data_IF_242615723820
#
_entry.id   IF_242615723820
#
_cell.length_a   1.000
_cell.length_b   1.000
_cell.length_c   1.000
_cell.angle_alpha   90.00
_cell.angle_beta   90.00
_cell.angle_gamma   90.00
#
_symmetry.space_group_name_H-M   'P 1'
#
loop_
_entity.id
_entity.type
_entity.pdbx_description
1 polymer ?
#
# COMPACT_ATOMS: atom_id res chain seq x y z
N UNK A 1 1.37 -7.59 -1.41
CA UNK A 1 2.02 -6.76 -2.50
C UNK A 1 2.81 -5.14 -1.70
N UNK A 2 3.48 -4.90 -2.01
CA UNK A 2 4.45 -3.63 -1.74
C UNK A 2 4.44 -2.49 -2.74
N UNK A 3 4.34 -1.01 -3.07
CA UNK A 3 4.96 -0.28 -3.49
C UNK A 3 5.82 0.79 -3.01
N UNK A 4 6.68 1.09 -3.35
CA UNK A 4 7.81 2.04 -2.41
C UNK A 4 7.36 3.52 -2.91
N UNK A 5 7.21 4.43 -1.73
CA UNK A 5 7.79 5.78 -2.25
C UNK A 5 8.84 5.63 -3.25
N UNK A 6 8.57 7.10 -4.33
CA UNK A 6 9.80 7.76 -5.08
C UNK A 6 8.94 8.50 -5.75
N UNK A 7 8.62 9.16 -5.19
CA UNK A 7 7.44 10.71 -5.93
C UNK A 7 7.31 9.75 -7.09
N UNK A 8 7.11 8.86 -7.78
CA UNK A 8 7.31 8.59 -9.17
C UNK A 8 8.57 8.97 -10.03
N UNK A 9 9.47 9.11 -9.53
CA UNK A 9 10.58 9.57 -10.07
C UNK A 9 12.10 8.83 -9.67
N UNK A 10 12.14 8.59 -8.46
CA UNK A 10 13.36 8.05 -7.82
C UNK A 10 13.08 7.00 -6.61
N UNK A 11 14.31 6.36 -6.13
CA UNK A 11 14.36 5.19 -5.61
C UNK A 11 14.11 3.60 -6.78
N UNK A 12 14.10 2.36 -6.06
CA UNK A 12 13.99 1.39 -6.16
C UNK A 12 13.63 0.48 -5.17
N UNK A 13 12.54 -0.39 -5.61
CA UNK A 13 12.46 -1.10 -4.67
C UNK A 13 14.14 -2.50 -3.90
N UNK A 14 14.90 -2.24 -4.86
CA UNK A 14 15.91 -3.16 -5.30
C UNK A 14 17.18 -2.11 -4.26
N UNK A 15 16.57 -0.94 -3.46
CA UNK A 15 17.66 -0.35 -2.77
C UNK A 15 17.45 -0.59 -1.29
N UNK A 16 18.82 -0.61 -0.63
CA UNK A 16 19.56 -1.22 1.04
C UNK A 16 18.20 -1.02 1.75
N UNK A 17 17.39 0.44 1.53
CA UNK A 17 16.62 0.82 2.37
C UNK A 17 15.45 0.27 2.31
N UNK A 18 14.84 0.07 1.18
CA UNK A 18 13.30 -1.24 1.22
C UNK A 18 13.50 -2.46 1.51
N UNK A 19 14.63 -2.56 0.28
CA UNK A 19 15.14 -4.32 0.91
C UNK A 19 15.60 -4.85 2.21
N UNK A 20 15.65 -4.06 3.61
CA UNK A 20 15.67 -4.30 4.83
C UNK A 20 14.67 -3.62 5.62
N UNK A 21 13.54 -3.12 4.80
CA UNK A 21 12.72 -2.65 4.93
C UNK A 21 11.56 -3.98 5.21
N UNK A 22 11.37 -4.28 3.98
CA UNK A 22 10.63 -5.49 3.72
C UNK A 22 10.98 -6.62 4.41
N UNK A 23 12.47 -6.91 4.49
CA UNK A 23 12.70 -7.92 5.03
C UNK A 23 12.54 -8.57 6.59
N UNK A 24 12.20 -6.78 7.12
CA UNK A 24 11.90 -7.00 8.47
C UNK A 24 10.08 -7.22 9.02
N UNK A 25 9.57 -6.82 8.09
CA UNK A 25 8.07 -6.91 7.69
C UNK A 25 7.64 -8.47 7.44
N UNK A 26 8.70 -9.30 6.13
CA UNK A 26 8.43 -10.47 6.04
C UNK A 26 8.15 -11.51 7.14
N UNK A 27 9.66 -10.99 8.02
CA UNK A 27 10.03 -11.92 9.08
C UNK A 27 8.97 -11.56 10.04
N UNK A 28 8.78 -10.81 10.89
CA UNK A 28 7.37 -10.67 11.63
C UNK A 28 6.37 -10.97 11.66
N UNK A 29 5.68 -10.55 10.25
CA UNK A 29 4.73 -11.37 9.47
C UNK A 29 4.51 -12.49 9.44
N UNK A 30 5.29 -12.79 8.77
CA UNK A 30 5.20 -14.33 8.63
C UNK A 30 4.95 -14.31 6.97
N UNK A 31 4.71 -13.83 6.39
CA UNK A 31 4.40 -13.29 4.64
C UNK A 31 5.20 -13.16 3.80
N UNK A 32 4.85 -14.10 2.52
CA UNK A 32 5.29 -13.26 1.38
C UNK A 32 5.38 -11.78 0.70
N UNK A 33 6.55 -11.12 0.99
CA UNK A 33 6.33 -9.72 0.24
C UNK A 33 6.66 -9.80 -1.08
N UNK A 34 6.02 -9.29 -1.72
CA UNK A 34 6.35 -8.77 -3.50
C UNK A 34 6.55 -7.27 -3.95
N UNK A 35 7.61 -6.53 -3.90
CA UNK A 35 7.99 -4.99 -3.95
C UNK A 35 7.61 -5.18 -5.17
N UNK A 36 7.00 -3.88 -5.81
CA UNK A 36 6.79 -4.24 -7.09
C UNK A 36 7.82 -2.75 -7.74
N UNK A 37 8.54 -2.96 -8.70
CA UNK A 37 9.63 -2.21 -9.16
C UNK A 37 9.03 -1.42 -10.69
N UNK A 38 8.26 -0.49 -10.48
CA UNK A 38 6.98 -0.05 -11.24
C UNK A 38 7.83 1.26 -12.03
N UNK A 39 7.62 1.53 -13.58
CA UNK A 39 8.79 2.47 -14.55
C UNK A 39 8.03 3.86 -13.77
N UNK A 40 9.36 4.42 -13.77
CA UNK A 40 9.55 6.14 -13.07
C UNK A 40 9.18 7.14 -14.36
N UNK A 41 8.75 8.47 -14.07
CA UNK A 41 9.14 9.39 -14.59
C UNK A 41 10.24 10.05 -14.48
N UNK A 42 10.87 10.74 -15.19
CA UNK A 42 9.96 11.24 -16.46
C UNK A 42 10.27 10.11 -17.79
N UNK A 43 11.17 9.06 -17.76
CA UNK A 43 11.12 8.33 -19.05
C UNK A 43 10.15 7.68 -19.70
N UNK A 44 8.87 7.16 -17.85
CA UNK A 44 7.92 6.42 -18.35
C UNK A 44 6.28 7.53 -17.74
N UNK A 45 5.78 8.52 -18.25
CA UNK A 45 4.84 9.35 -18.04
C UNK A 45 3.91 8.38 -17.15
N UNK A 46 2.93 9.48 -16.06
CA UNK A 46 1.92 8.35 -15.58
C UNK A 46 0.45 8.39 -16.79
N UNK A 47 0.13 7.44 -17.25
CA UNK A 47 -0.38 6.04 -16.02
C UNK A 47 0.72 5.01 -16.01
N UNK A 48 1.88 4.91 -16.32
CA UNK A 48 2.70 3.86 -16.68
C UNK A 48 2.90 3.24 -15.36
N UNK A 49 3.29 3.90 -14.27
CA UNK A 49 3.61 3.31 -12.74
C UNK A 49 2.11 2.39 -12.52
N UNK A 50 1.00 2.42 -12.25
CA UNK A 50 -0.30 2.28 -12.24
C UNK A 50 -0.52 1.14 -12.89
N UNK A 51 -0.27 1.03 -14.41
CA UNK A 51 0.02 -0.04 -15.02
C UNK A 51 0.67 -0.98 -14.99
N UNK A 52 1.60 -1.35 -14.58
CA UNK A 52 3.32 -1.68 -14.05
C UNK A 52 2.55 -2.61 -12.73
N UNK A 53 1.90 -1.68 -11.76
CA UNK A 53 1.46 -2.14 -10.66
C UNK A 53 0.57 -2.88 -10.72
N UNK A 54 -1.08 -3.01 -11.61
CA UNK A 54 -1.75 -3.08 -11.68
C UNK A 54 -1.55 -4.81 -12.66
N UNK A 55 -0.88 -4.92 -13.47
CA UNK A 55 0.17 -5.88 -13.84
C UNK A 55 0.71 -7.18 -13.14
N UNK A 56 1.26 -6.70 -12.15
CA UNK A 56 1.87 -7.41 -10.79
C UNK A 56 1.07 -7.80 -9.97
N UNK A 57 0.21 -6.73 -9.93
CA UNK A 57 -1.42 -7.73 -8.91
C UNK A 57 -1.74 -8.70 -9.45
N UNK A 58 -2.05 -8.47 -10.61
CA UNK A 58 -2.92 -9.55 -11.35
C UNK A 58 -1.48 -11.14 -11.71
N UNK A 59 -0.13 -10.93 -12.25
CA UNK A 59 0.52 -11.90 -11.96
C UNK A 59 0.82 -12.82 -10.58
N UNK A 60 0.72 -11.73 -9.74
CA UNK A 60 0.48 -12.66 -8.54
C UNK A 60 -0.26 -13.66 -7.79
N UNK A 61 -1.54 -12.95 -8.62
CA UNK A 61 -2.84 -13.96 -8.15
C UNK A 61 -2.93 -14.95 -8.94
N UNK A 62 -2.36 -14.94 -10.62
CA UNK A 62 -2.40 -15.95 -11.13
C UNK A 62 -1.28 -17.16 -11.10
N UNK A 63 0.09 -16.35 -10.29
CA UNK A 63 0.82 -17.41 -9.90
C UNK A 63 0.81 -17.98 -8.66
N UNK A 64 -0.18 -17.38 -8.14
CA UNK A 64 -0.82 -18.69 -6.97
C UNK A 64 -2.03 -18.99 -6.83
N UNK A 65 -2.34 -19.72 -8.49
CA UNK A 65 -3.41 -20.16 -8.25
C UNK A 65 -3.18 -21.43 -9.96
N UNK A 66 -2.24 -21.18 -10.74
CA UNK A 66 -1.83 -22.17 -12.25
C UNK A 66 -0.21 -21.64 -12.75
N UNK A 67 0.17 -20.71 -12.05
CA UNK A 67 1.31 -20.13 -12.95
C UNK A 67 2.63 -20.77 -12.36
N UNK A 68 3.96 -20.60 -12.78
CA UNK A 68 4.91 -21.27 -12.65
C UNK A 68 5.76 -21.14 -11.53
N UNK A 69 5.86 -19.98 -10.73
CA UNK A 69 6.53 -19.42 -9.67
C UNK A 69 5.87 -20.42 -8.75
N UNK A 70 7.05 -21.54 -8.44
CA UNK A 70 6.17 -22.26 -6.93
C UNK A 70 6.70 -21.65 -5.73
N UNK A 71 7.19 -20.70 -5.17
CA UNK A 71 7.08 -19.25 -4.31
C UNK A 71 5.67 -19.02 -3.72
N UNK A 72 5.49 -18.26 -4.60
CA UNK A 72 4.11 -18.01 -4.44
C UNK A 72 2.85 -19.50 -4.93
N UNK A 73 3.08 -20.58 -5.43
CA UNK A 73 2.14 -21.64 -5.52
C UNK A 73 2.20 -21.78 -4.31
N UNK A 74 3.17 -22.25 -3.51
CA UNK A 74 4.03 -23.11 -2.22
C UNK A 74 3.36 -22.45 -1.17
N UNK A 75 3.50 -21.13 -1.08
CA UNK A 75 3.61 -20.17 0.16
C UNK A 75 2.58 -18.98 0.05
N UNK A 76 1.78 -18.72 -1.13
CA UNK A 76 1.03 -17.36 -1.63
C UNK A 76 -0.59 -18.09 -0.71
N UNK A 77 -1.12 -16.76 -0.24
CA UNK A 77 -2.52 -17.16 0.09
C UNK A 77 -3.32 -16.13 -0.31
N UNK A 78 -4.33 -16.65 -1.27
CA UNK A 78 -5.45 -15.12 -2.04
C UNK A 78 -6.45 -14.69 -1.05
N UNK A 79 -6.37 -15.57 0.44
CA UNK A 79 -7.57 -15.23 0.98
C UNK A 79 -6.72 -14.39 2.42
N UNK A 80 -5.40 -13.92 2.12
CA UNK A 80 -4.79 -13.15 3.05
C UNK A 80 -4.02 -12.22 1.84
N UNK A 81 -4.59 -11.53 0.75
CA UNK A 81 -4.27 -10.55 0.25
C UNK A 81 -3.79 -9.09 0.78
N UNK A 82 -2.71 -8.89 1.08
CA UNK A 82 -2.36 -7.59 1.21
C UNK A 82 -1.82 -6.42 0.57
N UNK A 83 -2.14 -5.38 0.98
CA UNK A 83 -1.71 -4.03 -0.63
C UNK A 83 -1.04 -3.13 0.23
N UNK A 84 0.15 -2.75 0.40
CA UNK A 84 0.63 -1.96 1.01
C UNK A 84 1.32 -1.07 0.06
N UNK A 85 1.41 0.24 0.90
CA UNK A 85 2.86 1.30 0.26
C UNK A 85 2.99 2.61 0.84
N UNK A 86 4.16 2.92 0.85
CA UNK A 86 4.49 4.42 1.63
C UNK A 86 4.20 5.51 0.83
N UNK A 87 3.76 6.84 1.26
CA UNK A 87 4.15 7.88 0.49
C UNK A 87 3.33 7.70 -0.72
N UNK A 88 4.05 8.05 -1.66
CA UNK A 88 3.71 7.72 -3.77
C UNK A 88 3.12 6.34 -3.33
N UNK A 89 4.21 5.32 -3.58
CA UNK A 89 3.19 3.80 -3.35
C UNK A 89 2.09 3.61 -2.91
N UNK A 90 1.71 4.53 -1.68
CA UNK A 90 0.22 4.30 -0.77
C UNK A 90 -0.57 4.70 -1.89
N UNK A 91 -0.21 6.04 -2.58
CA UNK A 91 -1.23 6.53 -3.45
C UNK A 91 -1.62 4.92 -4.66
N UNK A 92 -0.63 4.28 -5.12
CA UNK A 92 -0.53 3.65 -5.95
C UNK A 92 -1.72 2.37 -5.43
N UNK A 93 -1.51 2.06 -3.95
CA UNK A 93 -1.80 0.64 -3.73
C UNK A 93 -3.32 1.25 -3.27
N UNK A 94 -3.74 2.40 -3.03
CA UNK A 94 -4.96 2.83 -3.12
C UNK A 94 -5.99 2.98 -4.57
N UNK A 95 -5.02 3.29 -5.45
CA UNK A 95 -5.31 3.38 -7.00
C UNK A 95 -5.73 2.17 -7.22
N UNK A 96 -5.00 0.95 -6.85
CA UNK A 96 -4.78 -0.77 -7.09
C UNK A 96 -6.42 -1.07 -6.43
N UNK A 97 -6.52 -0.78 -5.45
CA UNK A 97 -7.78 -1.31 -4.48
C UNK A 97 -9.04 -0.09 -4.86
N UNK A 98 -9.01 0.99 -5.86
CA UNK A 98 -10.04 1.43 -6.39
C UNK A 98 -10.43 0.76 -7.40
N UNK A 99 -9.90 -0.05 -8.72
CA UNK A 99 -9.41 -0.44 -9.75
C UNK A 99 -10.02 -1.65 -9.69
N UNK A 100 -9.87 -2.31 -8.38
CA UNK A 100 -10.34 -3.75 -8.42
C UNK A 100 -11.68 -3.74 -7.94
N UNK A 101 -12.40 -2.52 -7.81
CA UNK A 101 -14.02 -2.11 -7.50
C UNK A 101 -14.67 -1.38 -9.00
N UNK A 102 -13.93 -1.50 -9.49
CA UNK A 102 -14.10 -0.98 -11.18
C UNK A 102 -14.15 -1.79 -12.35
N UNK A 103 -12.96 -2.67 -12.26
CA UNK A 103 -13.17 -3.45 -13.20
C UNK A 103 -13.87 -4.67 -12.60
N UNK A 104 -13.88 -5.93 -13.69
CA UNK A 104 -13.82 -7.12 -12.82
C UNK A 104 -13.44 -8.44 -12.19
N UNK A 105 -12.94 -7.35 -10.81
CA UNK A 105 -12.03 -8.06 -9.71
C UNK A 105 -10.73 -8.17 -10.43
N UNK A 106 -9.86 -8.71 -9.83
CA UNK A 106 -8.63 -9.90 -9.89
C UNK A 106 -8.64 -10.74 -10.56
N UNK A 107 -7.68 -11.55 -11.48
CA UNK A 107 -7.69 -12.40 -11.98
C UNK A 107 -7.53 -13.91 -10.99
N UNK A 108 -7.99 -15.01 -10.75
CA UNK A 108 -8.40 -15.97 -9.73
C UNK A 108 -9.07 -15.87 -9.33
N UNK A 109 -10.39 -14.77 -8.62
CA UNK A 109 -11.28 -14.28 -8.19
C UNK A 109 -10.79 -13.80 -6.67
N UNK A 110 -9.34 -13.15 -6.59
CA UNK A 110 -8.95 -12.63 -5.52
C UNK A 110 -9.58 -11.23 -5.29
N UNK A 111 -10.14 -11.25 -3.62
CA UNK A 111 -9.92 -9.96 -2.85
C UNK A 111 -8.96 -9.64 -2.27
N UNK A 112 -8.79 -8.14 -2.17
CA UNK A 112 -8.02 -7.07 -1.45
C UNK A 112 -8.29 -7.32 -0.31
N UNK A 113 -7.36 -8.16 0.92
CA UNK A 113 -7.99 -8.30 2.54
C UNK A 113 -7.72 -7.39 3.17
N UNK A 114 -6.60 -6.67 2.93
CA UNK A 114 -6.28 -5.42 3.98
C UNK A 114 -5.89 -4.54 3.14
N UNK A 115 -6.06 -3.19 2.84
CA UNK A 115 -5.14 -2.44 2.56
C UNK A 115 -3.92 -1.34 3.15
N UNK A 116 -2.59 -1.52 3.13
CA UNK A 116 -2.40 -0.44 4.26
C UNK A 116 -1.59 0.60 3.86
N UNK A 117 -1.78 2.06 4.09
CA UNK A 117 -1.12 2.84 3.46
C UNK A 117 -0.02 3.91 4.43
N UNK A 118 1.02 3.68 4.22
CA UNK A 118 1.89 4.53 5.21
C UNK A 118 1.90 5.67 4.63
N UNK A 119 1.90 7.09 5.37
CA UNK A 119 2.02 8.12 5.10
C UNK A 119 1.69 8.84 3.81
N UNK A 120 0.24 8.39 3.64
CA UNK A 120 0.67 9.00 2.09
C UNK A 120 -0.24 9.96 1.51
N UNK A 121 0.68 9.82 -0.10
CA UNK A 121 0.86 11.16 -0.81
C UNK A 121 -0.35 11.28 -1.32
N UNK A 122 -1.44 12.28 -0.74
CA UNK A 122 -3.28 12.69 -1.19
C UNK A 122 -2.50 14.10 -1.35
N UNK A 123 -3.24 14.47 -2.54
CA UNK A 123 -3.51 16.14 -2.71
C UNK A 123 -4.85 16.77 -2.37
N UNK A 124 -5.44 17.56 -2.27
CA UNK A 124 -6.75 18.36 -2.71
C UNK A 124 -7.24 18.43 -1.30
N UNK A 125 -8.06 19.41 -0.65
CA UNK A 125 -8.98 19.73 0.35
C UNK A 125 -10.17 19.19 0.37
N UNK A 126 -10.60 18.77 -0.39
CA UNK A 126 -12.23 18.13 -1.00
C UNK A 126 -11.55 16.75 -1.34
N UNK A 127 -12.80 15.60 -1.06
CA UNK A 127 -12.82 14.70 -1.51
C UNK A 127 -13.23 14.63 -3.09
N UNK A 128 -12.60 13.85 -4.08
CA UNK A 128 -12.76 13.95 -5.44
C UNK A 128 -14.03 13.73 -5.73
N UNK A 129 -15.72 14.34 -5.23
CA UNK A 129 -16.68 14.20 -5.84
C UNK A 129 -17.35 14.22 -6.93
N UNK A 130 -16.95 13.74 -7.89
CA UNK A 130 -17.67 13.09 -8.97
C UNK A 130 -17.10 12.24 -10.13
N UNK A 131 -16.72 11.41 -9.96
CA UNK A 131 -16.36 10.12 -10.83
C UNK A 131 -16.84 8.40 -10.21
N UNK A 132 -18.42 8.22 -10.29
CA UNK A 132 -18.86 7.20 -10.46
C UNK A 132 -18.89 6.95 -8.94
N UNK A 133 -19.97 5.39 -8.46
CA UNK A 133 -20.09 5.34 -7.14
C UNK A 133 -18.43 4.05 -7.16
N UNK A 134 -17.01 4.68 -7.40
CA UNK A 134 -16.32 3.44 -6.84
C UNK A 134 -16.00 3.41 -5.41
N UNK A 135 -15.61 2.59 -5.06
CA UNK A 135 -15.30 1.86 -3.91
C UNK A 135 -13.97 1.31 -3.91
N UNK A 136 -13.56 1.95 -2.72
CA UNK A 136 -12.23 0.94 -2.62
C UNK A 136 -12.49 -0.26 -2.40
N UNK A 137 -12.01 -1.29 -2.57
CA UNK A 137 -12.20 -2.37 -1.87
C UNK A 137 -11.06 -2.99 -1.62
N UNK A 138 -11.89 -3.60 -0.02
CA UNK A 138 -10.84 -3.94 0.85
C UNK A 138 -11.49 -4.53 2.16
N UNK A 139 -11.30 -5.50 2.85
CA UNK A 139 -11.99 -6.22 4.00
C UNK A 139 -11.50 -5.04 5.28
N UNK A 140 -10.05 -4.28 5.25
CA UNK A 140 -9.59 -4.38 6.32
C UNK A 140 -8.77 -2.65 5.74
N UNK A 141 -8.79 -1.82 6.53
CA UNK A 141 -8.14 -0.93 6.00
C UNK A 141 -7.15 -0.02 7.33
N UNK A 142 -5.89 0.27 7.33
CA UNK A 142 -5.10 1.14 8.14
C UNK A 142 -4.04 2.20 7.21
N UNK A 143 -4.59 3.11 8.18
CA UNK A 143 -3.58 4.36 7.29
C UNK A 143 -2.44 4.90 8.63
N UNK A 144 -1.24 5.28 8.47
CA UNK A 144 -0.35 5.51 9.05
C UNK A 144 -0.22 7.28 8.72
N UNK A 145 0.06 7.79 10.16
CA UNK A 145 0.45 9.53 10.08
C UNK A 145 1.69 9.96 10.42
N UNK A 146 2.41 10.89 10.40
CA UNK A 146 3.43 11.30 10.71
C UNK A 146 3.40 12.37 11.78
N UNK A 147 3.45 12.87 12.67
CA UNK A 147 3.19 14.47 12.96
C UNK A 147 3.17 15.85 12.54
N UNK A 148 4.68 15.58 12.07
CA UNK A 148 5.65 16.69 11.31
C UNK A 148 5.17 16.41 9.98
N UNK A 149 4.59 15.62 9.36
CA UNK A 149 4.39 15.73 7.74
C UNK A 149 3.41 16.58 7.51
N UNK A 150 4.22 16.98 6.30
CA UNK A 150 2.86 18.28 5.66
C UNK A 150 1.57 17.21 4.51
N UNK A 151 1.92 15.94 4.49
CA UNK A 151 0.38 15.57 4.19
C UNK A 151 -0.22 14.95 5.24
N UNK A 152 -0.15 15.04 6.40
CA UNK A 152 -0.48 14.59 7.70
C UNK A 152 -2.30 14.68 7.43
N UNK A 153 -2.88 16.28 7.19
CA UNK A 153 -3.62 16.91 7.47
C UNK A 153 -4.42 16.12 6.15
N UNK A 154 -4.47 15.29 5.20
CA UNK A 154 -4.78 14.86 4.02
C UNK A 154 -5.04 13.38 4.25
N UNK A 155 -3.81 12.73 5.12
CA UNK A 155 -3.84 11.32 5.88
C UNK A 155 -5.44 11.55 6.76
N UNK A 156 -5.33 12.49 7.73
CA UNK A 156 -6.81 12.19 8.97
C UNK A 156 -7.91 12.61 7.51
N UNK A 157 -8.08 13.30 7.23
CA UNK A 157 -9.32 13.82 5.90
C UNK A 157 -9.68 12.53 5.40
N UNK A 158 -8.70 11.83 4.96
CA UNK A 158 -8.95 10.27 3.98
C UNK A 158 -9.53 9.58 5.00
N UNK A 159 -8.88 8.84 5.72
CA UNK A 159 -9.39 8.33 6.81
C UNK A 159 -10.97 9.11 6.96
N UNK A 160 -11.00 9.86 7.70
CA UNK A 160 -12.37 10.65 7.81
C UNK A 160 -13.55 10.60 6.87
N UNK A 161 -13.14 10.88 5.25
CA UNK A 161 -14.06 10.86 4.67
C UNK A 161 -14.47 9.15 4.08
N UNK A 162 -13.80 8.50 4.61
CA UNK A 162 -13.70 6.62 4.52
C UNK A 162 -14.87 6.50 5.51
N UNK A 163 -14.19 6.88 6.37
CA UNK A 163 -15.42 6.40 7.83
C UNK A 163 -16.83 6.81 7.76
N UNK A 164 -16.49 8.19 6.98
CA UNK A 164 -17.98 8.51 6.70
C UNK A 164 -18.85 8.37 5.55
N UNK A 165 -18.04 7.35 4.12
CA UNK A 165 -18.65 6.74 3.04
C UNK A 165 -19.17 5.94 3.13
N UNK A 166 -19.36 5.09 4.26
CA UNK A 166 -20.63 3.98 4.36
C UNK A 166 -20.26 3.02 3.78
N UNK A 167 -18.47 2.38 3.99
CA UNK A 167 -17.92 1.55 3.41
C UNK A 167 -18.18 0.10 4.53
N UNK A 168 -18.92 0.63 5.72
CA UNK A 168 -19.17 -0.12 6.78
C UNK A 168 -18.10 -0.61 7.63
N UNK A 169 -17.17 -0.21 7.52
CA UNK A 169 -15.92 -0.29 8.52
C UNK A 169 -15.48 0.66 9.13
N UNK A 170 -14.74 0.41 10.45
CA UNK A 170 -13.54 1.64 10.43
C UNK A 170 -12.43 1.42 9.94
N UNK A 171 -11.51 2.52 10.15
CA UNK A 171 -10.54 2.16 9.32
C UNK A 171 -9.16 2.82 10.11
N UNK A 172 -7.97 1.61 10.42
CA UNK A 172 -7.61 1.26 12.16
C UNK A 172 -6.41 3.21 11.26
N UNK A 173 -6.34 3.32 12.33
CA UNK A 173 -5.14 4.26 11.98
C UNK A 173 -4.55 4.66 13.62
N UNK A 174 -2.87 4.98 13.05
CA UNK A 174 -1.75 4.78 13.82
C UNK A 174 -0.94 5.85 13.38
N UNK A 175 -0.69 7.10 14.57
CA UNK A 175 -0.23 8.46 14.37
C UNK A 175 1.18 8.32 15.42
N UNK A 176 2.16 8.85 14.49
CA UNK A 176 3.55 8.81 15.34
C UNK A 176 3.59 10.47 15.40
N UNK A 177 3.48 10.71 16.73
CA UNK A 177 4.09 12.56 16.98
C UNK A 177 5.66 12.79 16.66
N UNK A 178 5.82 13.72 16.86
CA UNK A 178 7.02 14.79 16.46
C UNK A 178 7.91 13.73 14.91
N UNK A 179 7.75 12.91 14.16
CA UNK A 179 8.09 12.30 13.12
C UNK A 179 7.77 13.09 11.82
N UNK A 180 9.04 12.97 11.10
CA UNK A 180 8.69 13.10 9.76
C UNK A 180 8.23 12.75 8.68
N UNK A 181 7.67 12.70 7.26
CA UNK A 181 7.42 11.96 6.41
C UNK A 181 8.06 10.52 6.44
N UNK A 182 7.43 9.23 6.35
CA UNK A 182 8.30 7.76 6.39
C UNK A 182 9.38 8.02 7.03
N UNK A 183 9.29 8.20 8.32
CA UNK A 183 10.15 8.19 9.20
C UNK A 183 10.97 6.81 9.31
N UNK A 184 10.19 6.02 9.44
CA UNK A 184 10.42 4.53 9.66
C UNK A 184 11.76 3.66 8.74
N UNK A 185 11.45 4.24 7.87
CA UNK A 185 13.21 3.48 6.58
C UNK A 185 14.16 3.63 6.92
N UNK A 186 14.56 5.26 7.30
CA UNK A 186 15.59 5.37 7.45
C UNK A 186 16.27 5.31 9.13
N UNK A 187 15.42 5.10 9.85
CA UNK A 187 15.99 4.21 11.30
C UNK A 187 14.91 3.17 11.71
N UNK A 188 14.99 2.14 11.36
CA UNK A 188 15.07 1.07 11.75
C UNK A 188 14.62 0.68 12.91
N UNK A 189 15.75 0.87 14.09
CA UNK A 189 16.10 0.39 14.98
C UNK A 189 15.39 1.55 16.39
N UNK A 190 15.16 2.59 15.94
CA UNK A 190 14.91 3.84 16.68
C UNK A 190 13.58 3.13 16.92
N UNK A 191 12.85 3.48 18.41
CA UNK A 191 11.78 3.13 19.66
C UNK A 191 10.36 3.69 18.75
N UNK A 192 10.43 4.35 17.75
CA UNK A 192 9.16 4.69 16.80
C UNK A 192 8.97 3.98 15.82
N UNK A 193 10.17 3.84 15.11
CA UNK A 193 9.96 2.52 13.73
C UNK A 193 9.94 1.43 14.11
N UNK A 194 10.33 0.72 15.59
CA UNK A 194 9.89 -0.13 15.93
C UNK A 194 8.24 -0.68 16.33
N UNK A 195 7.80 0.50 17.20
CA UNK A 195 6.33 0.62 17.22
C UNK A 195 5.49 0.53 16.04
N UNK A 196 6.26 1.72 15.11
CA UNK A 196 5.60 1.22 13.77
C UNK A 196 5.16 0.09 12.98
N UNK A 197 6.40 -0.62 12.54
CA UNK A 197 6.71 -1.71 12.35
C UNK A 197 5.71 -3.37 12.64
N UNK A 198 5.54 -2.69 14.25
CA UNK A 198 5.04 -3.62 15.19
C UNK A 198 3.40 -3.63 14.97
N UNK A 199 2.92 -2.10 14.74
CA UNK A 199 1.78 -1.81 13.96
C UNK A 199 1.28 -2.73 12.54
N UNK A 200 2.17 -2.24 11.64
CA UNK A 200 2.38 -2.86 10.18
C UNK A 200 2.15 -4.67 10.52
N UNK A 201 3.14 -4.96 11.00
CA UNK A 201 3.65 -6.71 11.50
C UNK A 201 1.93 -7.17 11.82
N UNK A 202 1.00 -6.51 12.78
CA UNK A 202 -0.40 -6.97 13.09
C UNK A 202 -1.33 -6.63 12.52
N UNK A 203 -1.30 -5.85 11.52
CA UNK A 203 -2.40 -5.67 10.40
C UNK A 203 -2.93 -6.70 9.33
N UNK A 204 -1.99 -7.56 9.41
CA UNK A 204 -2.02 -8.82 8.45
C UNK A 204 -2.87 -9.99 8.78
#
# INVERSE_FOLDING_TARGET
MFYDDGVFIIESTFTLLYHAYLNMVAAKAHVVAVPVEYRLVPKHQLPAAYDDSWQALNWVTRNTTSEPESWLWDRGNLSRLFVAGDSAGANIAHNMAMRVGTEDGLDGGAAITGLLLLDPYFWGKEPMVGRRRTRVVSSRMAVTSSGLDDFRPQDLAYAAVLNGSGWGREVEQYETPDERHVYFLDRPKDPNSVKELAFVTSFQ
#
